data_IF_688173606356
#
_entry.id   IF_688173606356
#
_cell.length_a   1.000
_cell.length_b   1.000
_cell.length_c   1.000
_cell.angle_alpha   90.00
_cell.angle_beta   90.00
_cell.angle_gamma   90.00
#
_symmetry.space_group_name_H-M   'P 1'
#
loop_
_entity.id
_entity.type
_entity.pdbx_description
1 polymer ?
#
# COMPACT_ATOMS: atom_id res chain seq x y z
N UNK A 1 -15.04 -6.01 -6.80
CA UNK A 1 -13.95 -6.04 -5.72
C UNK A 1 -14.92 -5.44 -4.44
N UNK A 2 -15.89 -4.19 -4.66
CA UNK A 2 -16.93 -4.22 -3.47
C UNK A 2 -17.71 -4.93 -3.06
N UNK A 3 -17.93 -5.72 -3.80
CA UNK A 3 -19.56 -7.20 -3.55
C UNK A 3 -18.35 -8.42 -3.04
N UNK A 4 -16.74 -8.44 -3.64
CA UNK A 4 -16.51 -9.49 -2.72
C UNK A 4 -15.70 -9.51 -1.49
N UNK A 5 -15.60 -7.95 -0.97
CA UNK A 5 -15.25 -7.24 0.11
C UNK A 5 -16.78 -7.90 1.08
N UNK A 6 -17.73 -6.96 0.79
CA UNK A 6 -18.75 -7.35 1.56
C UNK A 6 -19.43 -8.65 1.61
N UNK A 7 -19.05 -9.58 0.78
CA UNK A 7 -19.27 -11.31 1.03
C UNK A 7 -18.60 -11.65 2.25
N UNK A 8 -17.15 -11.29 1.73
CA UNK A 8 -15.92 -11.35 3.18
C UNK A 8 -16.31 -11.65 4.17
N UNK A 9 -17.12 -9.68 4.67
CA UNK A 9 -17.25 -9.53 5.62
C UNK A 9 -18.59 -9.86 6.42
N UNK A 10 -19.32 -10.66 5.48
CA UNK A 10 -20.57 -11.44 5.59
C UNK A 10 -20.72 -12.64 5.95
N UNK A 11 -19.21 -13.26 5.75
CA UNK A 11 -18.33 -14.59 5.94
C UNK A 11 -18.13 -14.65 7.10
N UNK A 12 -17.24 -13.48 7.64
CA UNK A 12 -16.53 -13.50 8.48
C UNK A 12 -17.44 -13.27 9.87
N UNK A 13 -18.53 -12.37 9.56
CA UNK A 13 -19.62 -12.38 10.68
C UNK A 13 -20.36 -13.06 11.09
N UNK A 14 -20.47 -14.65 10.37
CA UNK A 14 -21.36 -15.60 10.86
C UNK A 14 -21.36 -15.96 12.10
N UNK A 15 -22.49 -16.69 12.64
CA UNK A 15 -22.38 -17.07 13.87
C UNK A 15 -21.75 -18.10 13.68
N UNK A 16 -21.34 -19.07 15.33
CA UNK A 16 -19.92 -19.74 15.64
C UNK A 16 -20.58 -21.33 14.63
N UNK A 17 -19.67 -22.07 14.20
CA UNK A 17 -20.06 -22.94 13.78
C UNK A 17 -20.40 -23.99 14.63
N UNK A 18 -21.32 -25.19 14.31
CA UNK A 18 -21.17 -26.05 15.59
C UNK A 18 -20.88 -27.16 14.98
N UNK A 19 -20.66 -27.74 14.46
CA UNK A 19 -19.56 -28.92 14.03
C UNK A 19 -18.36 -28.76 13.09
N UNK A 20 -17.31 -29.75 13.52
CA UNK A 20 -16.25 -29.48 12.56
C UNK A 20 -16.73 -29.30 10.83
N UNK A 21 -17.81 -30.02 10.49
CA UNK A 21 -18.01 -29.99 9.17
C UNK A 21 -18.17 -28.19 8.71
N UNK A 22 -18.87 -28.43 9.59
CA UNK A 22 -19.73 -26.53 9.35
C UNK A 22 -17.98 -25.76 9.41
N UNK A 23 -17.01 -26.02 10.37
CA UNK A 23 -15.93 -25.17 10.23
C UNK A 23 -15.54 -25.15 9.51
N UNK A 24 -15.06 -26.63 9.07
CA UNK A 24 -14.21 -26.65 7.76
C UNK A 24 -14.58 -26.19 6.44
N UNK A 25 -16.16 -25.81 6.33
CA UNK A 25 -16.99 -25.40 4.80
C UNK A 25 -16.69 -24.06 5.39
N UNK A 26 -16.85 -23.36 6.69
CA UNK A 26 -16.38 -21.77 6.77
C UNK A 26 -15.07 -20.94 6.45
N UNK A 27 -14.27 -22.07 6.66
CA UNK A 27 -12.90 -21.93 6.61
C UNK A 27 -12.73 -22.09 5.43
N UNK A 28 -12.98 -23.03 4.22
CA UNK A 28 -12.87 -23.00 2.88
C UNK A 28 -13.38 -22.27 2.40
N UNK A 29 -14.92 -21.35 2.34
CA UNK A 29 -15.45 -20.48 2.03
C UNK A 29 -14.79 -19.01 2.34
N UNK A 30 -14.14 -18.91 3.64
CA UNK A 30 -13.35 -17.95 3.75
C UNK A 30 -12.11 -17.70 2.80
N UNK A 31 -11.24 -19.02 2.77
CA UNK A 31 -9.84 -18.89 1.81
C UNK A 31 -10.12 -18.32 0.64
N UNK A 32 -11.51 -18.67 0.08
CA UNK A 32 -11.80 -18.99 -1.69
C UNK A 32 -12.40 -17.12 -1.52
N UNK A 33 -13.07 -16.71 -0.68
CA UNK A 33 -13.33 -15.12 -0.66
C UNK A 33 -11.85 -13.94 -0.18
N UNK A 34 -10.98 -14.59 0.50
CA UNK A 34 -9.49 -13.99 0.45
C UNK A 34 -9.02 -14.08 -0.77
N UNK A 35 -8.95 -15.18 -1.26
CA UNK A 35 -7.70 -15.30 -2.72
C UNK A 35 -8.87 -14.55 -3.99
N UNK A 36 -9.76 -14.48 -3.97
CA UNK A 36 -10.86 -13.19 -4.54
C UNK A 36 -10.37 -12.06 -4.36
N UNK A 37 -10.57 -11.61 -3.15
CA UNK A 37 -9.61 -10.06 -2.63
C UNK A 37 -8.19 -9.94 -3.39
N UNK A 38 -7.54 -10.81 -2.72
CA UNK A 38 -6.13 -10.44 -3.30
C UNK A 38 -5.83 -10.33 -4.59
N UNK A 39 -6.53 -11.22 -5.87
CA UNK A 39 -6.61 -11.41 -7.18
C UNK A 39 -7.14 -9.65 -7.44
N UNK A 40 -8.61 -9.43 -6.79
CA UNK A 40 -8.56 -8.19 -7.29
C UNK A 40 -7.43 -6.96 -6.93
N UNK A 41 -6.36 -6.87 -5.87
CA UNK A 41 -5.44 -6.39 -5.61
C UNK A 41 -4.20 -6.72 -6.31
N UNK A 42 -4.04 -7.98 -6.82
CA UNK A 42 -2.75 -8.11 -7.63
C UNK A 42 -3.16 -7.85 -9.33
N UNK A 43 -4.60 -7.77 -10.07
CA UNK A 43 -4.91 -7.31 -10.74
C UNK A 43 -4.59 -5.61 -10.84
N UNK A 44 -5.21 -4.96 -9.86
CA UNK A 44 -4.73 -3.28 -9.77
C UNK A 44 -3.58 -2.71 -9.79
N UNK A 45 -2.71 -3.89 -9.05
CA UNK A 45 -1.08 -3.70 -9.22
C UNK A 45 -0.57 -3.54 -10.34
N UNK A 46 -0.60 -4.83 -10.79
CA UNK A 46 -0.37 -5.16 -12.20
C UNK A 46 -0.73 -4.14 -13.46
N UNK A 47 -2.45 -3.70 -13.36
CA UNK A 47 -2.81 -2.00 -13.95
C UNK A 47 -1.83 -1.11 -13.31
N UNK A 48 -1.46 -0.96 -12.17
CA UNK A 48 -0.93 0.07 -11.91
C UNK A 48 0.71 0.40 -12.39
N UNK A 49 1.25 -1.13 -12.45
CA UNK A 49 2.72 -1.01 -13.47
C UNK A 49 2.20 -0.76 -14.61
N UNK A 50 1.81 -1.31 -15.51
CA UNK A 50 1.99 -1.40 -17.00
C UNK A 50 1.53 0.59 -16.95
N UNK A 51 1.04 1.04 -16.46
CA UNK A 51 0.37 2.54 -16.35
C UNK A 51 1.81 3.20 -16.06
N UNK A 52 2.55 2.94 -14.90
CA UNK A 52 3.88 3.42 -14.19
C UNK A 52 4.83 3.11 -15.39
N UNK A 53 4.76 2.08 -16.33
CA UNK A 53 5.85 2.21 -17.53
C UNK A 53 5.79 3.09 -18.91
N UNK A 54 4.15 3.86 -19.03
CA UNK A 54 3.88 4.60 -19.72
C UNK A 54 4.40 5.92 -19.39
N UNK A 55 3.77 6.03 -18.21
CA UNK A 55 3.76 7.60 -17.50
C UNK A 55 3.87 7.35 -15.72
N UNK A 56 4.39 7.56 -15.04
CA UNK A 56 4.65 7.34 -13.89
C UNK A 56 3.85 8.52 -13.10
N UNK A 57 4.42 9.84 -13.98
CA UNK A 57 3.33 10.90 -12.91
C UNK A 57 2.18 10.82 -12.60
N UNK A 58 1.12 10.54 -12.92
CA UNK A 58 -0.08 10.42 -12.62
C UNK A 58 -0.02 9.17 -11.30
N UNK A 59 0.75 8.57 -11.13
CA UNK A 59 0.78 7.93 -9.31
C UNK A 59 1.03 8.95 -8.35
N UNK A 60 1.98 9.60 -8.33
CA UNK A 60 2.40 10.30 -7.83
C UNK A 60 1.08 11.60 -7.05
N UNK A 61 0.10 11.82 -8.13
CA UNK A 61 -0.99 12.89 -8.01
C UNK A 61 -2.10 11.93 -8.21
N UNK A 62 -2.69 11.11 -7.87
CA UNK A 62 -3.64 10.17 -8.38
C UNK A 62 -4.66 10.85 -8.48
N UNK A 63 -5.60 10.89 -9.35
CA UNK A 63 -6.83 11.71 -9.62
C UNK A 63 -8.36 10.47 -9.13
N UNK A 64 -8.21 9.18 -8.79
CA UNK A 64 -9.06 8.23 -9.49
C UNK A 64 -8.96 7.78 -7.29
N UNK A 65 -8.20 8.34 -6.89
CA UNK A 65 -8.35 7.92 -5.35
C UNK A 65 -9.49 9.08 -4.76
N UNK A 66 -9.86 8.71 -3.06
CA UNK A 66 -11.01 9.44 -2.56
C UNK A 66 -10.03 10.47 -1.40
N UNK A 67 -10.54 11.50 -1.33
CA UNK A 67 -9.48 12.72 -0.54
C UNK A 67 -9.31 11.91 0.69
N UNK A 68 -9.87 10.74 1.62
CA UNK A 68 -9.32 9.97 2.45
C UNK A 68 -8.25 9.32 2.29
N UNK A 69 -8.25 8.70 1.45
CA UNK A 69 -7.30 7.67 0.76
C UNK A 69 -6.07 8.62 0.38
N UNK A 70 -6.37 10.02 -0.41
CA UNK A 70 -4.80 10.86 -0.46
C UNK A 70 -4.40 10.95 0.48
N UNK A 71 -4.74 11.14 1.82
CA UNK A 71 -4.11 11.62 3.12
C UNK A 71 -3.06 10.66 3.68
N UNK A 72 -3.41 9.27 2.88
CA UNK A 72 -2.61 8.12 3.19
C UNK A 72 -1.75 7.78 2.00
N UNK A 73 -1.40 8.89 1.36
CA UNK A 73 -0.62 8.24 0.06
C UNK A 73 1.08 8.64 0.11
N UNK A 74 1.57 7.36 -0.03
CA UNK A 74 2.67 6.95 0.24
C UNK A 74 3.78 6.49 -1.01
N UNK A 75 4.34 7.30 -1.74
CA UNK A 75 4.45 6.37 -2.67
C UNK A 75 3.79 5.98 -4.15
N UNK A 76 2.87 6.73 -4.51
CA UNK A 76 1.95 6.29 -5.27
C UNK A 76 1.25 4.92 -4.70
N UNK A 77 0.86 4.76 -3.70
CA UNK A 77 0.17 4.21 -2.86
C UNK A 77 -0.23 4.28 -1.74
N UNK A 78 -0.95 3.13 -0.85
CA UNK A 78 -0.77 3.77 0.81
C UNK A 78 0.40 3.08 1.29
N UNK A 79 0.53 3.74 2.21
CA UNK A 79 1.97 3.02 3.29
C UNK A 79 1.22 1.89 3.77
N UNK A 80 2.29 1.16 3.77
CA UNK A 80 1.91 -0.48 4.12
C UNK A 80 1.71 -0.50 5.67
N UNK A 81 2.26 0.44 6.39
CA UNK A 81 2.60 0.35 7.93
C UNK A 81 0.72 0.38 8.87
N UNK A 82 0.39 1.37 7.82
CA UNK A 82 -1.28 1.89 7.94
C UNK A 82 -1.93 0.31 8.51
N UNK A 83 -1.68 -0.64 7.64
CA UNK A 83 -2.46 -1.85 8.13
C UNK A 83 -2.10 -2.17 9.24
N UNK A 84 -0.51 -2.27 9.20
CA UNK A 84 -0.27 -2.71 11.09
C UNK A 84 -0.99 -1.76 12.20
N UNK A 85 -1.01 -0.94 12.11
CA UNK A 85 -1.92 0.33 13.07
C UNK A 85 -3.36 0.28 13.02
N UNK A 86 -4.23 -0.03 11.93
CA UNK A 86 -5.59 -0.63 12.02
C UNK A 86 -5.72 -2.19 12.30
N UNK A 87 -4.98 -2.85 12.08
CA UNK A 87 -4.62 -4.27 13.11
C UNK A 87 -4.43 -4.37 14.51
N UNK A 88 -3.36 -4.11 14.84
CA UNK A 88 -3.46 -3.46 16.45
C UNK A 88 -4.64 -2.64 16.91
N UNK A 89 -4.83 -1.99 16.24
CA UNK A 89 -6.08 -1.12 16.59
C UNK A 89 -7.52 -1.90 16.78
N UNK A 90 -7.52 -2.60 16.15
CA UNK A 90 -8.69 -3.80 16.10
C UNK A 90 -8.61 -4.72 17.11
N UNK A 91 -7.69 -5.45 17.23
CA UNK A 91 -7.07 -6.43 18.02
C UNK A 91 -6.80 -5.92 19.58
N UNK A 92 -6.90 -4.91 19.72
CA UNK A 92 -6.70 -3.77 21.02
C UNK A 92 -8.38 -3.67 21.26
N UNK A 93 -9.08 -3.12 20.63
CA UNK A 93 -10.44 -3.19 20.42
C UNK A 93 -11.04 -4.03 21.16
N UNK A 94 -11.01 -5.84 20.47
CA UNK A 94 -11.47 -6.52 20.47
C UNK A 94 -10.84 -7.33 21.78
N UNK A 95 -9.55 -7.19 22.66
CA UNK A 95 -9.16 -7.70 23.05
C UNK A 95 -9.97 -6.99 24.70
N UNK A 96 -10.10 -5.52 24.60
CA UNK A 96 -10.62 -4.90 26.01
C UNK A 96 -12.12 -5.27 25.58
N UNK A 97 -13.08 -5.30 24.77
CA UNK A 97 -14.05 -5.76 24.66
C UNK A 97 -14.68 -7.16 25.32
N UNK A 98 -14.14 -8.07 25.06
CA UNK A 98 -13.61 -9.45 25.54
C UNK A 98 -13.33 -9.50 26.83
N UNK A 99 -12.46 -8.60 27.69
CA UNK A 99 -11.52 -8.85 28.79
C UNK A 99 -11.78 -9.83 29.75
N UNK A 100 -13.32 -10.12 30.20
CA UNK A 100 -13.82 -11.27 31.00
C UNK A 100 -13.65 -12.51 30.34
N UNK A 101 -13.89 -12.90 28.91
CA UNK A 101 -13.87 -13.98 28.92
C UNK A 101 -11.95 -14.93 28.02
N UNK A 102 -11.54 -13.47 27.95
CA UNK A 102 -9.90 -13.89 28.20
C UNK A 102 -9.53 -13.98 29.31
N UNK A 103 -9.64 -13.26 30.14
CA UNK A 103 -8.94 -13.79 31.76
C UNK A 103 -9.74 -15.17 31.96
N UNK A 104 -10.61 -15.52 31.61
CA UNK A 104 -11.33 -17.02 31.63
C UNK A 104 -10.56 -18.12 30.86
N UNK A 105 -9.65 -17.39 29.42
CA UNK A 105 -9.10 -19.02 28.83
C UNK A 105 -10.18 -18.97 28.20
N UNK A 106 -11.24 -18.35 27.72
CA UNK A 106 -12.44 -18.80 26.59
C UNK A 106 -11.97 -18.16 25.11
N UNK A 107 -12.09 -19.14 24.05
CA UNK A 107 -11.79 -18.30 22.68
C UNK A 107 -12.74 -17.53 22.65
N UNK A 108 -12.63 -16.11 21.78
CA UNK A 108 -12.66 -14.89 21.49
C UNK A 108 -13.54 -15.48 19.88
N UNK A 109 -12.14 -16.37 19.38
CA UNK A 109 -12.31 -16.98 17.67
C UNK A 109 -12.36 -15.32 17.08
N UNK A 110 -11.74 -13.91 17.62
CA UNK A 110 -11.26 -12.57 16.98
C UNK A 110 -9.74 -12.44 17.32
N UNK A 111 -9.53 -11.69 16.91
CA UNK A 111 -7.77 -11.01 16.76
C UNK A 111 -7.70 -11.14 18.48
N UNK A 112 -8.41 -10.63 19.37
CA UNK A 112 -8.34 -10.90 20.67
C UNK A 112 -7.35 -12.28 21.11
N UNK A 113 -7.42 -13.30 20.12
CA UNK A 113 -6.61 -14.80 20.56
C UNK A 113 -5.84 -15.08 19.84
N UNK A 114 -5.38 -14.04 19.21
CA UNK A 114 -3.88 -14.18 18.83
C UNK A 114 -2.64 -14.39 19.90
N UNK A 115 -1.95 -15.81 19.62
CA UNK A 115 -0.69 -16.14 20.64
C UNK A 115 0.45 -15.03 20.63
N UNK A 116 0.77 -15.63 21.58
CA UNK A 116 2.01 -14.32 21.54
C UNK A 116 3.44 -14.63 20.46
N UNK A 117 3.36 -15.92 19.98
CA UNK A 117 4.39 -16.22 18.80
C UNK A 117 3.72 -16.04 17.54
N UNK A 118 2.31 -15.45 17.26
CA UNK A 118 1.40 -14.74 16.30
C UNK A 118 1.45 -13.43 16.19
N UNK A 119 1.79 -12.78 17.70
CA UNK A 119 2.16 -11.19 17.28
C UNK A 119 3.18 -10.73 17.37
N UNK A 120 4.04 -12.04 17.51
CA UNK A 120 5.83 -11.28 17.82
C UNK A 120 6.53 -11.70 16.16
N UNK A 121 5.85 -12.74 15.50
CA UNK A 121 5.52 -12.36 13.87
C UNK A 121 4.81 -11.40 13.20
N UNK A 122 4.12 -11.22 13.90
CA UNK A 122 3.49 -10.05 13.10
C UNK A 122 4.02 -8.63 13.52
N UNK A 123 4.61 -8.39 15.07
CA UNK A 123 5.29 -7.20 14.91
C UNK A 123 6.92 -7.36 14.25
N UNK A 124 7.74 -8.34 14.55
CA UNK A 124 8.96 -8.26 13.30
C UNK A 124 8.23 -7.96 11.97
N UNK A 125 7.41 -8.44 11.25
CA UNK A 125 7.30 -8.18 9.66
C UNK A 125 6.90 -6.84 9.82
N UNK A 126 6.50 -6.18 10.91
CA UNK A 126 5.98 -4.79 10.63
C UNK A 126 7.47 -4.03 10.76
N UNK A 127 8.19 -4.51 11.59
CA UNK A 127 9.79 -3.37 11.76
C UNK A 127 10.27 -4.01 10.46
N UNK A 128 10.53 -5.04 9.87
CA UNK A 128 10.94 -4.91 8.80
C UNK A 128 10.35 -4.15 7.46
N UNK A 129 9.11 -3.96 7.39
CA UNK A 129 8.12 -3.36 6.67
C UNK A 129 9.03 -1.51 7.33
N UNK A 130 8.48 -1.51 7.87
CA UNK A 130 8.86 -0.05 8.31
C UNK A 130 10.62 0.72 8.03
N UNK A 131 11.23 -0.33 8.22
CA UNK A 131 12.83 0.04 7.28
C UNK A 131 12.85 -0.03 5.97
N UNK A 132 12.09 -0.69 5.52
CA UNK A 132 11.69 -0.62 4.30
C UNK A 132 11.53 0.80 3.49
N UNK A 133 9.99 0.77 4.04
CA UNK A 133 9.38 2.06 4.17
C UNK A 133 10.06 3.39 4.14
N UNK A 134 10.96 3.77 5.29
CA UNK A 134 12.22 4.50 5.32
C UNK A 134 13.07 4.33 4.63
N UNK A 135 13.84 3.33 3.98
CA UNK A 135 15.04 3.31 3.06
C UNK A 135 14.01 3.53 1.64
N UNK A 136 12.69 3.55 0.85
CA UNK A 136 12.26 4.01 -0.37
C UNK A 136 11.67 5.17 0.03
N UNK A 137 11.19 5.50 1.63
CA UNK A 137 11.02 7.26 1.20
C UNK A 137 12.71 8.22 1.48
N UNK A 138 13.84 7.51 1.66
CA UNK A 138 14.18 8.11 1.31
C UNK A 138 15.09 8.26 -0.08
N UNK A 139 15.01 7.31 -0.64
CA UNK A 139 15.12 7.01 -2.16
C UNK A 139 13.92 8.00 -2.81
N UNK A 140 12.81 8.11 -2.58
CA UNK A 140 11.81 9.20 -3.34
C UNK A 140 12.31 10.12 -2.86
N UNK A 141 12.84 11.05 -2.06
CA UNK A 141 13.25 12.34 -1.44
C UNK A 141 14.66 13.08 -2.43
N UNK A 142 15.49 11.73 -2.56
CA UNK A 142 16.51 12.15 -3.22
C UNK A 142 16.17 12.21 -4.90
N UNK A 143 15.56 11.25 -5.07
CA UNK A 143 14.74 11.13 -6.58
C UNK A 143 14.20 12.60 -6.61
N UNK A 144 13.54 13.30 -5.78
CA UNK A 144 12.84 14.64 -5.92
C UNK A 144 13.52 15.90 -5.92
N UNK A 145 15.16 15.43 -4.95
CA UNK A 145 15.42 16.69 -5.41
C UNK A 145 16.44 16.59 -6.26
N UNK A 146 16.49 15.61 -6.93
CA UNK A 146 17.49 15.73 -8.15
C UNK A 146 16.65 16.45 -9.51
N UNK A 147 15.19 16.55 -9.30
CA UNK A 147 14.65 17.29 -9.93
C UNK A 147 14.84 18.98 -10.07
N UNK A 148 15.83 19.09 -9.24
CA UNK A 148 15.93 20.72 -9.11
C UNK A 148 17.65 20.56 -9.09
N UNK A 149 18.72 19.92 -9.90
CA UNK A 149 19.77 20.07 -10.54
C UNK A 149 20.20 20.87 -11.12
N UNK A 150 22.05 21.19 -11.00
CA UNK A 150 22.66 21.90 -12.03
C UNK A 150 22.32 21.55 -13.46
N UNK A 151 22.14 20.57 -13.96
CA UNK A 151 21.79 20.32 -15.05
C UNK A 151 20.02 21.20 -15.30
N UNK A 152 19.02 21.16 -14.41
CA UNK A 152 17.99 21.66 -14.78
C UNK A 152 18.26 23.35 -14.73
N UNK A 153 18.68 23.76 -13.57
CA UNK A 153 19.63 25.07 -14.02
C UNK A 153 19.82 25.93 -15.15
N UNK A 154 20.93 24.93 -16.03
CA UNK A 154 21.56 25.30 -16.79
C UNK A 154 20.70 25.49 -18.01
N UNK A 155 19.67 24.40 -18.36
CA UNK A 155 18.85 23.96 -19.35
C UNK A 155 17.64 25.01 -18.83
N UNK A 156 17.57 25.63 -17.59
CA UNK A 156 16.14 27.41 -17.51
C UNK A 156 17.21 28.12 -18.09
N UNK A 157 18.34 27.92 -17.78
CA UNK A 157 19.21 29.67 -18.63
C UNK A 157 19.04 29.71 -20.07
N UNK A 158 19.26 28.35 -20.79
CA UNK A 158 19.46 28.41 -21.88
C UNK A 158 17.88 28.49 -22.60
N UNK A 159 16.48 27.96 -21.72
CA UNK A 159 15.90 28.30 -22.62
C UNK A 159 15.24 29.84 -22.41
N UNK A 160 15.64 30.55 -21.38
CA UNK A 160 15.34 32.27 -21.17
C UNK A 160 16.31 32.64 -22.39
N UNK A 161 17.21 32.14 -22.57
CA UNK A 161 18.20 32.85 -23.53
C UNK A 161 17.91 32.74 -25.18
N UNK A 162 17.16 31.59 -25.55
CA UNK A 162 16.27 31.15 -26.58
C UNK A 162 14.90 31.41 -26.99
N UNK A 163 14.52 32.75 -25.50
CA UNK A 163 13.58 32.88 -25.96
C UNK A 163 12.54 31.87 -25.79
N UNK A 164 12.62 31.12 -25.51
CA UNK A 164 11.09 29.88 -24.99
C UNK A 164 11.23 29.30 -26.04
N UNK A 165 11.68 29.21 -27.21
CA UNK A 165 11.51 27.92 -28.14
C UNK A 165 11.11 27.43 -28.02
N UNK A 166 10.15 26.36 -29.19
CA UNK A 166 9.93 25.16 -28.93
C UNK A 166 11.31 23.86 -29.38
N UNK A 167 12.22 24.41 -29.08
CA UNK A 167 13.39 23.65 -29.43
C UNK A 167 14.44 23.90 -27.72
N UNK A 168 14.02 24.54 -27.01
CA UNK A 168 14.44 24.79 -25.82
C UNK A 168 13.86 23.62 -24.70
N UNK A 169 12.63 23.60 -24.98
CA UNK A 169 11.53 22.68 -24.60
C UNK A 169 11.75 20.93 -24.69
N UNK A 170 12.39 20.90 -26.03
CA UNK A 170 13.06 19.33 -26.87
C UNK A 170 14.46 18.95 -25.84
N UNK A 171 15.20 19.94 -25.58
CA UNK A 171 16.16 19.88 -24.59
C UNK A 171 16.04 19.52 -23.39
N UNK A 172 15.15 19.76 -22.72
CA UNK A 172 14.61 19.80 -21.60
C UNK A 172 14.26 18.21 -21.17
N UNK A 173 13.47 17.51 -22.22
CA UNK A 173 12.82 16.06 -21.90
C UNK A 173 13.68 15.38 -21.70
N UNK A 174 14.85 15.15 -22.29
CA UNK A 174 15.47 13.80 -22.14
C UNK A 174 15.74 13.89 -20.94
N UNK A 175 16.22 15.02 -20.25
CA UNK A 175 16.32 15.11 -18.49
C UNK A 175 15.58 14.75 -17.57
N UNK A 176 14.06 15.29 -17.99
CA UNK A 176 12.50 15.32 -17.37
C UNK A 176 12.45 13.71 -17.02
N UNK A 177 12.75 12.80 -18.59
CA UNK A 177 12.64 11.47 -19.05
C UNK A 177 13.41 10.72 -17.80
N UNK A 178 14.65 11.05 -17.81
CA UNK A 178 15.71 10.14 -16.73
C UNK A 178 15.20 10.53 -15.56
N UNK A 179 14.82 11.55 -14.82
CA UNK A 179 14.67 11.76 -13.38
C UNK A 179 13.30 10.73 -13.57
N UNK A 180 12.06 11.23 -14.42
CA UNK A 180 10.62 10.50 -14.14
C UNK A 180 10.94 8.71 -14.19
N UNK A 181 12.43 7.90 -14.73
CA UNK A 181 12.53 6.64 -14.41
C UNK A 181 13.26 6.51 -13.42
N UNK A 182 13.61 7.13 -12.77
CA UNK A 182 13.98 7.51 -11.66
C UNK A 182 12.96 7.20 -10.20
N UNK A 183 12.17 7.89 -10.63
CA UNK A 183 11.14 8.12 -9.78
C UNK A 183 10.18 6.78 -9.87
N UNK A 184 10.10 6.08 -10.98
CA UNK A 184 9.74 4.63 -11.75
C UNK A 184 10.28 3.76 -10.93
N UNK A 185 11.64 3.81 -10.77
CA UNK A 185 11.94 2.73 -9.53
C UNK A 185 11.58 2.63 -8.45
N UNK A 186 11.87 3.89 -7.96
CA UNK A 186 10.98 4.20 -6.05
C UNK A 186 9.79 3.23 -6.25
N UNK A 187 8.94 3.41 -7.12
CA UNK A 187 7.64 3.55 -7.09
C UNK A 187 7.82 1.84 -7.40
N UNK A 188 8.48 0.96 -8.20
CA UNK A 188 8.12 -0.64 -8.40
C UNK A 188 9.22 -1.22 -6.87
N UNK A 189 10.02 -0.09 -6.04
CA UNK A 189 10.37 -0.94 -5.32
C UNK A 189 8.91 -0.59 -3.86
N UNK A 190 8.16 0.32 -3.80
CA UNK A 190 7.24 0.34 -3.10
C UNK A 190 6.16 -0.87 -3.34
N UNK A 191 5.95 -0.88 -4.79
CA UNK A 191 4.75 -2.43 -4.77
C UNK A 191 5.59 -3.63 -4.61
N UNK A 192 6.91 -4.18 -4.47
CA UNK A 192 7.34 -5.21 -4.04
C UNK A 192 7.12 -5.43 -2.59
#
# INVERSE_FOLDING_TARGET
MDSDLQALRAAASTPRPETPEEEAEKDRRLTLLVERVLGHCENYYRAKAACATRDVTPMFSPTWTSSTENLFLWVGGRRPSVAFHLFFSKSGLQLEAQRDEVIRGVPTRDLADLSQDQLERINEHQRRIIRKEREISEEEARSQEGVADTQMVELSHVLREMGGSGEAAQMMEPAMQEKREKMRRVLEKADE
#
